data_IF_583675065248
#
_entry.id   IF_583675065248
#
_cell.length_a   1.000
_cell.length_b   1.000
_cell.length_c   1.000
_cell.angle_alpha   90.00
_cell.angle_beta   90.00
_cell.angle_gamma   90.00
#
_symmetry.space_group_name_H-M   'P 1'
#
loop_
_entity.id
_entity.type
_entity.pdbx_description
1 polymer ?
#
# COMPACT_ATOMS: atom_id res chain seq x y z
N UNK A 1 6.81 6.41 24.34
CA UNK A 1 6.18 7.01 23.95
C UNK A 1 6.34 8.17 22.69
N UNK A 2 7.27 8.38 22.49
CA UNK A 2 7.18 9.12 21.09
C UNK A 2 6.98 8.63 19.97
N UNK A 3 7.23 7.35 20.03
CA UNK A 3 7.06 6.37 18.41
C UNK A 3 5.65 6.34 18.17
N UNK A 4 4.64 6.35 19.24
CA UNK A 4 3.34 6.20 18.78
C UNK A 4 3.09 7.12 17.87
N UNK A 5 3.42 8.30 18.19
CA UNK A 5 2.99 10.03 17.74
C UNK A 5 3.42 9.90 16.72
N UNK A 6 4.55 9.41 15.63
CA UNK A 6 4.89 9.63 14.73
C UNK A 6 3.51 9.09 13.58
N UNK A 7 2.73 7.86 14.01
CA UNK A 7 1.80 8.19 12.80
C UNK A 7 0.11 8.35 13.42
N UNK A 8 0.01 9.62 13.79
CA UNK A 8 -1.01 10.34 14.43
C UNK A 8 -1.29 10.85 12.67
N UNK A 9 -2.68 10.91 12.87
CA UNK A 9 -3.17 12.09 11.66
C UNK A 9 -2.34 13.56 11.34
N UNK A 10 -2.13 14.16 13.00
CA UNK A 10 -1.66 15.18 12.58
C UNK A 10 -0.19 15.03 11.87
N UNK A 11 0.42 14.27 11.83
CA UNK A 11 2.09 14.01 11.18
C UNK A 11 1.53 13.34 9.74
N UNK A 12 0.90 13.19 9.63
CA UNK A 12 -0.12 12.36 7.93
C UNK A 12 -0.24 13.63 7.08
N UNK A 13 -1.30 14.65 8.08
CA UNK A 13 -1.38 15.82 7.49
C UNK A 13 -0.47 16.98 6.48
N UNK A 14 0.52 16.68 7.12
CA UNK A 14 1.09 17.53 6.87
C UNK A 14 2.43 17.11 6.03
N UNK A 15 2.38 16.30 5.14
CA UNK A 15 3.28 15.57 3.90
C UNK A 15 3.42 16.90 3.36
N UNK A 16 4.73 16.87 2.87
CA UNK A 16 5.24 18.13 1.79
C UNK A 16 5.84 17.77 0.61
N UNK A 17 5.85 16.27 0.57
CA UNK A 17 6.90 15.88 -0.81
C UNK A 17 6.39 14.50 -0.91
N UNK A 18 6.45 14.34 -2.87
CA UNK A 18 6.30 12.91 -3.08
C UNK A 18 7.05 12.00 -1.95
N UNK A 19 8.45 12.10 -2.18
CA UNK A 19 8.95 11.45 -1.20
C UNK A 19 8.74 11.26 -0.05
N UNK A 20 8.22 11.83 0.84
CA UNK A 20 7.96 11.96 2.03
C UNK A 20 7.03 10.99 1.87
N UNK A 21 5.98 11.46 1.06
CA UNK A 21 4.79 10.65 0.75
C UNK A 21 5.02 8.78 0.49
N UNK A 22 5.73 8.63 -0.10
CA UNK A 22 6.63 7.43 -0.92
C UNK A 22 7.34 6.80 0.95
N UNK A 23 8.05 7.57 0.98
CA UNK A 23 8.46 7.02 2.33
C UNK A 23 7.91 6.59 3.39
N UNK A 24 6.37 7.59 3.62
CA UNK A 24 5.45 6.99 5.04
C UNK A 24 4.60 5.86 4.41
N UNK A 25 4.49 6.02 2.85
CA UNK A 25 3.79 4.18 2.51
C UNK A 25 4.45 3.51 2.57
N UNK A 26 5.87 3.42 2.51
CA UNK A 26 6.26 2.23 2.99
C UNK A 26 6.53 1.88 4.10
N UNK A 27 6.69 2.72 5.09
CA UNK A 27 6.78 2.42 6.14
C UNK A 27 5.38 1.74 6.88
N UNK A 28 4.40 2.90 6.64
CA UNK A 28 3.16 1.80 6.81
C UNK A 28 3.14 0.89 6.62
N UNK A 29 3.42 0.23 5.24
CA UNK A 29 2.75 -0.62 4.64
C UNK A 29 3.70 -2.35 5.66
N UNK A 30 4.99 -1.60 6.10
CA UNK A 30 5.49 -3.08 6.89
C UNK A 30 5.29 -3.02 7.92
N UNK A 31 4.71 -1.70 8.96
CA UNK A 31 4.13 -1.95 9.80
C UNK A 31 2.52 -2.70 10.21
N UNK A 32 1.81 -2.09 9.21
CA UNK A 32 0.38 -3.38 8.86
C UNK A 32 0.65 -4.50 8.72
N UNK A 33 1.45 -4.94 7.83
CA UNK A 33 2.15 -6.34 7.77
C UNK A 33 2.54 -7.14 8.89
N UNK A 34 3.22 -6.48 10.06
CA UNK A 34 3.38 -6.66 11.11
C UNK A 34 2.18 -6.90 12.40
N UNK A 35 1.18 -5.95 11.74
CA UNK A 35 -0.16 -5.86 12.70
C UNK A 35 -0.95 -7.07 12.68
N UNK A 36 -0.66 -7.80 10.90
CA UNK A 36 -1.52 -9.12 10.59
C UNK A 36 -1.18 -10.28 11.72
N UNK A 37 0.30 -10.33 12.35
CA UNK A 37 1.20 -11.00 13.15
C UNK A 37 0.48 -11.11 14.45
N UNK A 38 0.43 -9.91 15.08
CA UNK A 38 0.15 -9.84 16.65
C UNK A 38 -1.40 -9.41 16.61
N UNK A 39 -2.50 -9.42 15.96
CA UNK A 39 -3.48 -9.01 15.83
C UNK A 39 -3.80 -7.76 16.24
N UNK A 40 -2.77 -7.05 16.09
CA UNK A 40 -3.03 -5.43 16.62
C UNK A 40 -3.87 -4.77 15.45
N UNK A 41 -5.67 -4.86 15.60
CA UNK A 41 -6.24 -4.58 14.68
C UNK A 41 -6.52 -3.22 14.17
N UNK A 42 -6.57 -2.51 15.65
CA UNK A 42 -6.49 -0.67 15.87
C UNK A 42 -5.55 -0.43 14.82
N UNK A 43 -4.41 -0.74 15.29
CA UNK A 43 -3.18 -0.20 14.68
C UNK A 43 -2.76 -0.44 13.22
N UNK A 44 -3.52 -1.51 12.65
CA UNK A 44 -3.33 -1.96 11.31
C UNK A 44 -4.33 -1.27 10.63
N UNK A 45 -5.44 -0.92 11.15
CA UNK A 45 -6.38 0.18 10.49
C UNK A 45 -5.73 1.58 10.10
N UNK A 46 -4.98 1.90 11.43
CA UNK A 46 -4.52 3.19 11.68
C UNK A 46 -3.20 3.10 10.05
N UNK A 47 -2.66 1.91 10.24
CA UNK A 47 -1.61 2.31 9.09
C UNK A 47 -2.04 1.94 7.64
N UNK A 48 -2.94 1.51 7.27
CA UNK A 48 -3.99 1.57 6.06
C UNK A 48 -4.60 2.78 6.30
N UNK A 49 -5.15 3.56 7.05
CA UNK A 49 -5.73 4.99 6.23
C UNK A 49 -4.72 5.93 6.00
N UNK A 50 -2.96 5.96 6.72
CA UNK A 50 -1.96 6.07 6.75
C UNK A 50 -1.55 5.96 4.92
N UNK A 51 -1.54 4.93 4.40
CA UNK A 51 -1.17 4.83 2.96
C UNK A 51 -2.10 5.45 2.69
N UNK A 52 -3.52 5.04 2.46
CA UNK A 52 -4.78 6.12 1.67
C UNK A 52 -3.80 7.27 1.60
N UNK A 53 -3.84 7.82 2.85
CA UNK A 53 -3.38 9.46 2.46
C UNK A 53 -2.36 9.49 1.79
N UNK A 54 -1.08 8.75 1.55
CA UNK A 54 0.15 8.48 0.89
C UNK A 54 -0.73 8.53 -0.38
N UNK A 55 -1.22 7.76 -0.55
CA UNK A 55 -1.43 7.52 -1.85
C UNK A 55 -2.10 8.61 -2.55
N UNK A 56 -2.95 9.36 -1.56
CA UNK A 56 -4.24 10.22 -2.29
C UNK A 56 -3.01 11.47 -2.87
N UNK A 57 -2.13 11.75 -1.82
CA UNK A 57 -1.31 12.96 -2.00
C UNK A 57 -0.09 12.87 -3.43
N UNK A 58 -0.13 11.35 -3.54
CA UNK A 58 0.69 11.13 -4.77
C UNK A 58 -0.08 10.96 -5.91
N UNK A 59 -1.56 10.42 -6.10
CA UNK A 59 -2.13 10.24 -7.14
C UNK A 59 -2.51 12.60 -7.40
N UNK A 60 -3.07 13.14 -6.32
CA UNK A 60 -3.22 14.21 -6.67
C UNK A 60 -2.18 15.03 -6.84
N UNK A 61 -0.88 14.79 -6.86
CA UNK A 61 0.38 15.88 -7.31
C UNK A 61 0.78 14.81 -8.77
N UNK A 62 0.35 13.82 -9.37
CA UNK A 62 0.80 13.46 -10.16
C UNK A 62 2.04 12.38 -10.05
N UNK A 63 2.15 11.82 -8.74
CA UNK A 63 3.69 11.05 -8.46
C UNK A 63 3.71 9.67 -8.09
N UNK A 64 2.64 9.20 -8.83
CA UNK A 64 2.42 7.72 -8.62
C UNK A 64 3.42 6.55 -8.98
N UNK A 65 3.60 7.39 -10.28
CA UNK A 65 4.51 6.74 -10.75
C UNK A 65 6.01 6.30 -9.74
N UNK A 66 6.28 6.86 -8.88
CA UNK A 66 7.40 6.90 -8.15
C UNK A 66 7.03 5.19 -7.10
N UNK A 67 5.89 4.71 -7.15
CA UNK A 67 5.91 3.30 -6.51
C UNK A 67 5.98 2.54 -7.51
N UNK A 68 6.58 2.48 -8.56
CA UNK A 68 7.48 1.45 -9.13
C UNK A 68 8.57 1.45 -8.34
N UNK A 69 9.36 1.90 -7.74
CA UNK A 69 10.64 1.62 -6.87
C UNK A 69 9.93 0.74 -5.77
N UNK A 70 9.06 0.45 -5.38
CA UNK A 70 9.03 -0.54 -4.51
C UNK A 70 8.21 -1.69 -4.86
N UNK A 71 8.00 -2.12 -6.61
CA UNK A 71 7.59 -3.30 -6.63
C UNK A 71 8.45 -4.52 -6.39
N UNK A 72 9.50 -3.89 -6.26
CA UNK A 72 10.71 -4.86 -6.15
C UNK A 72 11.45 -5.35 -4.58
N UNK A 73 10.59 -4.25 -3.83
CA UNK A 73 11.03 -4.32 -2.38
C UNK A 73 11.04 -5.59 -2.11
N UNK A 74 12.12 -5.68 -0.92
CA UNK A 74 12.25 -7.28 -0.13
C UNK A 74 11.72 -7.63 0.89
N UNK A 75 10.34 -6.79 0.77
CA UNK A 75 9.37 -6.96 2.22
C UNK A 75 8.49 -7.15 1.34
N UNK A 76 7.52 -8.32 1.25
CA UNK A 76 6.44 -8.52 0.26
C UNK A 76 5.16 -7.66 0.60
N UNK A 77 4.99 -7.09 1.93
CA UNK A 77 3.87 -6.59 2.13
C UNK A 77 4.06 -5.52 2.03
N UNK A 78 5.13 -4.62 1.34
CA UNK A 78 5.42 -3.58 0.78
C UNK A 78 4.92 -3.69 -0.84
N UNK A 79 5.74 -4.94 -1.40
CA UNK A 79 5.49 -5.44 -2.76
C UNK A 79 3.39 -5.39 -3.10
N UNK A 80 3.24 -6.09 -2.00
CA UNK A 80 1.63 -6.38 -2.04
C UNK A 80 0.67 -4.47 -2.28
N UNK A 81 0.96 -4.00 -1.25
CA UNK A 81 0.32 -2.68 -1.46
C UNK A 81 0.80 -1.60 -2.60
N UNK A 82 2.24 -1.61 -2.66
CA UNK A 82 2.56 -0.93 -4.30
C UNK A 82 1.87 -1.43 -5.28
N UNK A 83 2.08 -2.65 -5.38
CA UNK A 83 1.31 -3.42 -6.91
C UNK A 83 -0.07 -3.43 -6.78
N UNK A 84 -0.91 -3.34 -5.72
CA UNK A 84 -2.13 -2.69 -5.97
C UNK A 84 -2.50 -1.66 -6.70
N UNK A 85 -1.89 -0.70 -5.76
CA UNK A 85 -1.86 0.89 -6.07
C UNK A 85 -1.29 1.18 -7.55
N UNK A 86 -0.41 0.36 -7.81
CA UNK A 86 0.44 0.12 -9.25
C UNK A 86 -0.48 -0.24 -10.44
N UNK A 87 -1.83 -1.26 -10.36
CA UNK A 87 -2.78 -1.27 -11.32
C UNK A 87 -3.00 0.09 -12.03
N UNK A 88 -3.67 1.42 -10.92
CA UNK A 88 -3.67 2.33 -11.61
C UNK A 88 -3.20 3.18 -12.42
N UNK A 89 -1.94 2.52 -12.74
CA UNK A 89 -0.60 3.64 -12.93
C UNK A 89 -0.35 2.81 -14.39
N UNK A 90 -0.13 1.32 -14.42
CA UNK A 90 0.55 0.09 -15.22
C UNK A 90 -0.31 -1.10 -14.91
N UNK A 91 -1.39 -1.67 -15.27
CA UNK A 91 -1.67 -2.41 -15.36
C UNK A 91 -1.14 -3.64 -15.10
N UNK A 92 -0.05 -3.50 -16.26
CA UNK A 92 0.47 -4.28 -16.48
C UNK A 92 1.74 -5.28 -15.84
N UNK A 93 2.39 -3.99 -15.09
CA UNK A 93 3.07 -4.13 -13.86
C UNK A 93 2.75 -4.97 -12.43
N UNK A 94 1.71 -4.18 -12.21
CA UNK A 94 0.72 -4.19 -11.51
C UNK A 94 0.39 -5.80 -11.36
N UNK A 95 -0.18 -6.58 -12.21
CA UNK A 95 -0.72 -7.53 -12.56
C UNK A 95 0.36 -8.46 -12.06
N UNK A 96 1.62 -8.43 -13.01
CA UNK A 96 2.95 -9.08 -12.87
C UNK A 96 3.03 -9.17 -11.45
N UNK A 97 3.70 -8.38 -10.81
CA UNK A 97 3.89 -8.50 -9.34
C UNK A 97 2.89 -9.25 -8.47
N UNK A 98 1.45 -8.61 -8.54
CA UNK A 98 0.84 -9.45 -8.14
C UNK A 98 0.36 -10.96 -8.33
N UNK A 99 1.04 -11.12 -9.42
CA UNK A 99 0.63 -12.42 -10.13
C UNK A 99 1.72 -13.22 -8.98
N UNK A 100 2.81 -12.56 -8.95
CA UNK A 100 4.32 -13.65 -8.79
C UNK A 100 4.13 -13.44 -6.76
N UNK A 101 3.30 -12.95 -6.31
CA UNK A 101 3.03 -12.90 -4.79
C UNK A 101 1.61 -14.15 -4.49
N UNK A 102 0.69 -13.71 -5.75
CA UNK A 102 -0.18 -14.83 -5.06
C UNK A 102 0.14 -16.04 -5.39
N UNK A 103 1.30 -16.50 -6.56
CA UNK A 103 1.20 -17.71 -6.63
C UNK A 103 2.81 -17.91 -6.40
N UNK A 104 3.16 -17.26 -5.42
CA UNK A 104 4.80 -17.48 -4.18
C UNK A 104 3.81 -18.75 -2.88
N UNK A 105 4.71 -18.37 -1.78
CA UNK A 105 4.19 -19.03 -0.77
C UNK A 105 4.20 -17.81 0.43
N UNK A 106 3.39 -16.80 0.44
CA UNK A 106 3.87 -15.63 1.32
C UNK A 106 2.22 -15.69 2.12
N UNK A 107 1.87 -17.05 2.51
CA UNK A 107 0.84 -16.84 3.47
C UNK A 107 -0.47 -15.73 3.15
N UNK A 108 -0.90 -14.78 3.85
CA UNK A 108 -1.93 -14.16 3.85
C UNK A 108 -1.44 -12.79 2.56
N UNK A 109 -0.13 -12.34 2.63
CA UNK A 109 -0.03 -11.80 1.30
C UNK A 109 -0.65 -11.96 0.12
N UNK A 110 -0.23 -13.80 -0.44
CA UNK A 110 -0.92 -14.29 -1.43
C UNK A 110 -1.98 -14.30 -1.60
N UNK A 111 -2.73 -14.97 -0.63
CA UNK A 111 -4.02 -14.74 -0.39
C UNK A 111 -4.45 -13.41 -0.99
N UNK A 112 -4.14 -12.37 -0.56
CA UNK A 112 -4.66 -11.10 -0.60
C UNK A 112 -4.44 -10.39 -2.02
N UNK A 113 -3.16 -10.75 -2.56
CA UNK A 113 -3.09 -10.64 -4.08
C UNK A 113 -3.79 -11.17 -4.85
N UNK A 114 -4.02 -12.52 -4.81
CA UNK A 114 -5.33 -13.52 -5.08
C UNK A 114 -6.56 -12.37 -5.15
N UNK A 115 -7.33 -12.15 -4.52
CA UNK A 115 -8.36 -11.45 -4.23
C UNK A 115 -8.16 -10.19 -5.10
N UNK A 116 -7.24 -9.68 -4.67
CA UNK A 116 -7.28 -8.02 -5.72
C UNK A 116 -6.98 -8.69 -7.11
N UNK A 117 -6.36 -9.53 -7.56
CA UNK A 117 -6.39 -10.04 -8.69
C UNK A 117 -7.65 -10.38 -9.44
N UNK A 118 -8.49 -10.73 -8.90
CA UNK A 118 -9.95 -11.84 -9.08
C UNK A 118 -11.07 -10.34 -9.19
N UNK A 119 -10.86 -9.52 -8.27
CA UNK A 119 -11.46 -8.23 -8.04
C UNK A 119 -11.33 -7.52 -9.40
N UNK A 120 -9.58 -7.41 -9.49
CA UNK A 120 -9.10 -6.24 -11.07
C UNK A 120 -9.69 -7.11 -12.06
N UNK A 121 -9.90 -8.43 -12.18
CA UNK A 121 -10.60 -8.86 -13.87
C UNK A 121 -11.93 -9.25 -13.70
N UNK A 122 -12.84 -8.90 -12.42
CA UNK A 122 -14.28 -8.91 -12.92
C UNK A 122 -14.45 -7.52 -13.03
N UNK A 123 -13.57 -6.39 -12.39
CA UNK A 123 -13.73 -4.97 -12.67
C UNK A 123 -14.34 -4.46 -11.54
N UNK A 124 -14.50 -5.41 -10.21
CA UNK A 124 -14.58 -4.90 -9.12
C UNK A 124 -13.73 -3.83 -8.08
N UNK A 125 -12.36 -3.92 -8.80
CA UNK A 125 -11.62 -3.14 -7.85
C UNK A 125 -11.34 -1.63 -7.55
N UNK A 126 -11.98 -1.47 -5.97
CA UNK A 126 -11.82 0.56 -6.32
C UNK A 126 -10.80 0.55 -5.46
N UNK A 127 -9.91 1.90 -6.25
CA UNK A 127 -8.88 2.62 -5.77
C UNK A 127 -9.60 4.13 -4.80
N UNK A 128 -9.65 3.60 -3.89
CA UNK A 128 -10.31 4.92 -2.81
C UNK A 128 -9.32 5.77 -2.68
N UNK A 129 -8.17 5.70 -2.96
CA UNK A 129 -7.72 7.37 -2.54
C UNK A 129 -7.33 7.99 -4.03
N UNK A 130 -8.19 7.34 -4.77
CA UNK A 130 -8.51 8.44 -5.96
C UNK A 130 -9.96 9.23 -5.60
N UNK A 131 -10.91 9.10 -5.11
CA UNK A 131 -11.77 9.53 -4.13
C UNK A 131 -11.46 10.86 -3.58
N UNK A 132 -12.34 12.31 -4.24
CA UNK A 132 -12.57 12.96 -3.47
C UNK A 132 -13.06 13.25 -2.07
#
# INVERSE_FOLDING_TARGET
MGSVTLYNESDMKTIKSQEEALKLFEENSIKQAQTLETGNYKLGNRCFDNKIKCLSYLYKTNGMGMLEQLLSHEDVGVRESASYAYLSVCPQKGEEVLSEIANGNYGIHSFNAEMILKEWKNGDLKFIFMDD
#
